data_IF_518657821581
#
_entry.id   IF_518657821581
#
_cell.length_a   1.000
_cell.length_b   1.000
_cell.length_c   1.000
_cell.angle_alpha   90.00
_cell.angle_beta   90.00
_cell.angle_gamma   90.00
#
_symmetry.space_group_name_H-M   'P 1'
#
loop_
_entity.id
_entity.type
_entity.pdbx_description
1 polymer ?
#
# COMPACT_ATOMS: atom_id res chain seq x y z
N UNK A 1 -5.25 3.62 14.58
CA UNK A 1 -4.62 1.97 13.64
C UNK A 1 -3.80 2.41 12.73
N UNK A 2 -2.48 1.47 12.58
CA UNK A 2 -1.84 1.04 11.78
C UNK A 2 -2.41 0.51 10.26
N UNK A 3 -2.70 1.25 9.26
CA UNK A 3 -3.29 0.85 7.95
C UNK A 3 -2.41 0.81 7.13
N UNK A 4 -2.27 -0.98 6.46
CA UNK A 4 -1.23 -1.44 5.79
C UNK A 4 -1.39 -1.05 3.85
N UNK A 5 -3.03 -0.53 3.66
CA UNK A 5 -2.84 -0.24 2.83
C UNK A 5 -2.43 1.49 2.51
N UNK A 6 -2.91 1.96 3.21
CA UNK A 6 -2.14 3.89 3.61
C UNK A 6 -0.93 3.44 3.47
N UNK A 7 -0.32 2.40 4.18
CA UNK A 7 1.49 2.29 4.38
C UNK A 7 1.53 2.25 2.61
N UNK A 8 0.96 1.24 2.08
CA UNK A 8 1.35 0.62 0.88
C UNK A 8 1.25 1.86 -0.24
N UNK A 9 0.07 2.75 -0.01
CA UNK A 9 0.06 4.19 -0.60
C UNK A 9 1.45 5.29 -0.69
N UNK A 10 1.24 5.51 0.92
CA UNK A 10 2.65 5.88 0.83
C UNK A 10 4.09 5.53 0.71
N UNK A 11 4.15 4.18 0.47
CA UNK A 11 5.37 3.82 -0.17
C UNK A 11 5.48 4.24 -1.88
N UNK A 12 4.17 3.93 -2.49
CA UNK A 12 4.01 3.84 -4.18
C UNK A 12 4.64 5.55 -3.57
N UNK A 13 4.66 6.72 -3.18
CA UNK A 13 5.19 8.04 -3.83
C UNK A 13 6.28 8.55 -2.75
N UNK A 14 6.78 7.86 -1.92
CA UNK A 14 8.02 8.03 -0.97
C UNK A 14 9.00 7.22 -1.90
N UNK A 15 9.33 6.35 -2.94
CA UNK A 15 10.11 6.16 -3.44
C UNK A 15 10.32 6.84 -4.69
N UNK A 16 9.13 7.43 -4.89
CA UNK A 16 9.14 8.48 -5.80
C UNK A 16 10.39 9.82 -5.67
N UNK A 17 10.86 10.28 -4.45
CA UNK A 17 11.74 11.03 -3.82
C UNK A 17 10.89 12.50 -4.16
N UNK A 18 9.73 12.93 -3.63
CA UNK A 18 8.78 13.56 -3.96
C UNK A 18 9.72 14.96 -3.23
N UNK A 19 9.61 16.29 -3.67
CA UNK A 19 10.51 17.45 -3.38
C UNK A 19 9.47 18.29 -2.34
N UNK A 20 8.09 17.70 -2.58
CA UNK A 20 6.95 18.49 -1.69
C UNK A 20 6.23 17.64 -1.21
N UNK A 21 4.92 17.87 -0.35
CA UNK A 21 4.15 16.90 -0.17
C UNK A 21 3.59 16.61 -1.10
N UNK A 22 3.37 15.27 -1.41
CA UNK A 22 2.65 14.59 -2.59
C UNK A 22 0.87 14.57 -2.27
N UNK A 23 0.13 14.43 -3.30
CA UNK A 23 -1.50 14.07 -3.23
C UNK A 23 -1.78 12.64 -3.05
N UNK A 24 -2.28 12.16 -1.88
CA UNK A 24 -2.87 10.26 -2.10
C UNK A 24 -4.28 10.72 -2.56
N UNK A 25 -5.18 10.64 -2.83
CA UNK A 25 -7.20 10.39 -3.04
C UNK A 25 -7.11 11.90 -2.17
N UNK A 26 -7.92 11.44 -1.21
CA UNK A 26 -8.65 12.22 0.08
C UNK A 26 -7.85 12.31 1.48
N UNK A 27 -6.57 11.44 1.43
CA UNK A 27 -5.76 11.36 2.78
C UNK A 27 -5.51 12.30 2.70
N UNK A 28 -5.34 12.58 4.49
CA UNK A 28 -4.60 13.51 5.22
C UNK A 28 -3.06 13.14 5.34
N UNK A 29 -2.31 14.27 4.65
CA UNK A 29 -0.66 13.79 4.37
C UNK A 29 -0.06 14.98 5.14
N UNK A 30 0.78 14.00 6.18
CA UNK A 30 2.46 14.66 6.73
C UNK A 30 3.73 14.09 5.82
N UNK A 31 4.17 14.97 5.34
CA UNK A 31 6.30 14.84 4.73
C UNK A 31 6.59 15.65 5.03
N UNK A 32 7.96 15.13 5.03
CA UNK A 32 9.09 16.26 5.22
C UNK A 32 10.32 15.23 4.32
N UNK A 33 11.41 15.98 3.88
CA UNK A 33 12.88 15.52 3.28
C UNK A 33 13.73 15.50 4.82
N UNK A 34 13.92 14.18 5.19
CA UNK A 34 14.78 14.35 6.16
C UNK A 34 16.48 14.13 5.99
N UNK A 35 17.04 15.64 6.27
CA UNK A 35 18.50 15.47 5.79
C UNK A 35 19.25 14.04 6.88
N UNK A 36 20.02 13.11 6.17
CA UNK A 36 20.44 11.74 6.86
C UNK A 36 21.93 11.81 6.90
N UNK A 37 22.46 11.31 8.16
CA UNK A 37 24.08 11.36 7.87
C UNK A 37 24.43 9.76 7.84
N UNK A 38 25.80 10.20 7.66
CA UNK A 38 26.46 8.22 7.63
C UNK A 38 26.35 7.32 8.15
N UNK A 39 26.21 7.34 9.49
CA UNK A 39 25.63 6.89 10.51
C UNK A 39 24.26 6.59 11.15
N UNK A 40 23.17 6.97 10.19
CA UNK A 40 21.52 7.24 10.33
C UNK A 40 21.13 6.17 10.71
N UNK A 41 20.65 6.44 12.47
CA UNK A 41 19.13 5.46 12.71
C UNK A 41 18.18 5.93 12.30
N UNK A 42 17.63 5.47 11.24
CA UNK A 42 16.37 6.05 10.72
C UNK A 42 14.95 6.34 11.72
N UNK A 43 14.95 4.83 12.24
CA UNK A 43 14.18 5.01 13.78
C UNK A 43 14.26 5.92 14.57
N UNK A 44 15.33 6.47 14.84
CA UNK A 44 15.50 7.55 15.92
C UNK A 44 15.01 8.72 15.18
N UNK A 45 15.47 8.74 14.31
CA UNK A 45 15.28 9.92 13.32
C UNK A 45 13.63 10.83 13.36
N UNK A 46 13.35 9.85 12.49
CA UNK A 46 11.63 9.53 12.38
C UNK A 46 10.75 9.90 13.71
N UNK A 47 11.14 9.11 14.68
CA UNK A 47 10.71 9.32 16.31
C UNK A 47 11.18 10.83 16.70
N UNK A 48 12.00 11.64 16.68
CA UNK A 48 12.33 12.82 16.76
C UNK A 48 11.74 13.62 15.83
N UNK A 49 11.19 13.49 14.39
CA UNK A 49 10.58 14.10 13.88
C UNK A 49 9.18 14.43 14.12
N UNK A 50 8.32 13.16 14.47
CA UNK A 50 7.31 13.43 14.96
C UNK A 50 6.82 13.48 16.05
N UNK A 51 7.93 13.84 17.05
CA UNK A 51 8.17 14.29 18.36
C UNK A 51 8.11 16.04 18.15
N UNK A 52 8.93 16.60 17.11
CA UNK A 52 9.40 17.79 16.85
C UNK A 52 7.54 18.45 16.28
N UNK A 53 7.39 17.74 15.27
CA UNK A 53 5.51 17.51 14.60
C UNK A 53 4.68 18.13 15.48
N UNK A 54 4.58 17.36 16.52
CA UNK A 54 3.64 17.32 18.13
C UNK A 54 3.85 19.18 18.71
N UNK A 55 5.05 18.82 18.89
CA UNK A 55 5.29 19.51 20.19
C UNK A 55 4.96 20.99 19.34
N UNK A 56 5.67 21.18 18.49
CA UNK A 56 5.50 22.77 17.64
C UNK A 56 4.22 23.17 17.16
N UNK A 57 3.64 21.68 16.34
CA UNK A 57 2.01 22.43 16.05
C UNK A 57 1.32 22.24 17.55
N UNK A 58 1.36 21.54 18.80
CA UNK A 58 0.10 21.90 20.09
C UNK A 58 0.73 23.41 20.34
N UNK A 59 2.09 23.92 20.81
CA UNK A 59 2.16 25.07 20.59
C UNK A 59 1.37 26.17 19.84
N UNK A 60 1.33 25.81 18.77
CA UNK A 60 0.06 27.05 18.38
C UNK A 60 -1.45 26.71 18.39
N UNK A 61 -1.49 25.68 19.38
CA UNK A 61 -2.99 25.09 19.06
C UNK A 61 -3.42 25.74 20.49
N UNK A 62 -4.57 26.57 20.58
CA UNK A 62 -5.35 27.07 21.73
C UNK A 62 -6.40 26.62 22.07
N UNK A 63 -7.65 25.51 21.25
CA UNK A 63 -8.57 24.79 21.53
C UNK A 63 -8.35 23.94 20.31
N UNK A 64 -10.09 23.63 19.92
CA UNK A 64 -10.18 22.59 18.99
C UNK A 64 -10.15 23.05 17.67
N UNK A 65 -10.24 24.09 17.37
CA UNK A 65 -10.28 24.90 15.83
C UNK A 65 -8.87 24.67 14.56
N UNK A 66 -9.11 24.38 13.80
CA UNK A 66 -7.91 24.61 12.80
C UNK A 66 -7.31 25.85 12.84
N UNK A 67 -5.80 25.50 13.00
CA UNK A 67 -4.97 26.72 13.36
C UNK A 67 -4.06 26.41 11.50
N UNK A 68 -4.22 27.98 10.86
CA UNK A 68 -3.50 27.91 9.93
C UNK A 68 -2.34 27.15 9.27
N UNK A 69 -1.74 27.32 8.93
CA UNK A 69 0.02 26.90 8.65
C UNK A 69 0.54 25.76 9.82
N UNK A 70 -0.75 25.21 9.93
CA UNK A 70 -0.16 23.73 11.24
C UNK A 70 -0.37 22.52 10.72
N UNK A 71 -0.57 22.45 9.19
CA UNK A 71 -1.12 21.04 8.24
C UNK A 71 -0.85 19.90 8.98
N UNK A 72 0.39 19.95 9.12
CA UNK A 72 0.93 18.74 9.91
C UNK A 72 0.52 17.91 11.09
N UNK A 73 0.91 19.07 11.87
CA UNK A 73 -0.34 18.52 13.30
C UNK A 73 -1.41 18.35 13.13
N UNK A 74 -2.53 19.14 12.45
CA UNK A 74 -3.96 19.39 12.43
C UNK A 74 -4.22 17.71 11.64
N UNK A 75 -2.88 16.90 10.19
CA UNK A 75 -3.62 15.62 10.49
C UNK A 75 -3.13 14.67 11.75
N UNK A 76 -1.98 14.60 12.48
CA UNK A 76 -1.89 14.00 13.37
C UNK A 76 -3.23 14.12 14.51
N UNK A 77 -3.37 15.03 14.56
CA UNK A 77 -4.78 15.60 15.95
C UNK A 77 -5.48 14.98 15.07
N UNK A 78 -6.46 15.07 13.79
CA UNK A 78 -7.83 14.87 13.43
C UNK A 78 -8.75 13.74 14.04
N UNK A 79 -9.47 14.32 14.73
CA UNK A 79 -10.10 12.85 15.67
C UNK A 79 -10.97 12.21 14.47
N UNK A 80 -11.46 12.77 13.53
CA UNK A 80 -11.94 11.97 12.45
C UNK A 80 -11.68 11.09 11.64
N UNK A 81 -10.12 11.02 11.71
CA UNK A 81 -8.88 9.82 11.21
C UNK A 81 -8.51 8.92 11.92
N UNK A 82 -9.26 7.98 11.65
CA UNK A 82 -9.12 6.65 13.17
C UNK A 82 -8.30 5.49 12.27
N UNK A 83 -7.40 5.60 11.35
CA UNK A 83 -6.20 4.80 10.72
C UNK A 83 -5.57 6.02 9.99
N UNK A 84 -3.79 5.41 10.20
CA UNK A 84 -2.75 5.97 9.49
C UNK A 84 -1.86 5.01 9.25
N UNK A 85 -0.79 5.14 7.95
CA UNK A 85 0.29 4.63 8.49
C UNK A 85 1.27 5.49 8.00
N UNK A 86 2.81 4.79 8.19
CA UNK A 86 4.04 6.09 7.80
C UNK A 86 5.13 4.93 6.51
N UNK A 87 5.80 5.55 6.09
CA UNK A 87 6.96 4.95 5.65
C UNK A 87 7.79 6.24 5.29
N UNK A 88 9.89 5.58 5.16
CA UNK A 88 10.42 6.34 4.76
C UNK A 88 11.06 5.81 3.56
N UNK A 89 11.78 6.54 2.30
CA UNK A 89 12.73 6.16 1.39
C UNK A 89 13.62 6.55 1.52
N UNK A 90 15.08 5.83 1.53
CA UNK A 90 16.36 6.96 1.74
C UNK A 90 16.37 7.39 -0.23
N UNK A 91 16.96 8.47 -0.26
CA UNK A 91 16.74 9.01 -1.89
C UNK A 91 17.63 9.81 -2.26
N UNK A 92 19.30 9.80 -1.28
CA UNK A 92 20.58 9.89 -1.56
C UNK A 92 21.19 9.36 -0.14
N UNK A 93 22.59 9.71 -0.33
CA UNK A 93 23.37 9.14 0.60
C UNK A 93 23.07 10.50 2.17
N UNK A 94 22.59 11.48 2.03
CA UNK A 94 22.14 11.83 2.85
C UNK A 94 21.30 12.52 3.05
N UNK A 95 19.64 12.19 2.20
CA UNK A 95 18.54 12.17 2.44
C UNK A 95 17.73 11.19 2.27
N UNK A 96 16.31 11.43 2.89
CA UNK A 96 15.05 10.18 2.98
C UNK A 96 13.98 11.25 2.81
N UNK A 97 12.63 10.38 2.10
CA UNK A 97 11.67 11.08 1.92
C UNK A 97 10.66 10.61 3.16
N UNK A 98 10.45 11.23 4.66
CA UNK A 98 9.15 10.63 5.36
C UNK A 98 7.98 10.65 5.35
N UNK A 99 7.04 10.13 4.84
CA UNK A 99 5.58 9.91 4.63
C UNK A 99 4.62 9.41 5.50
N UNK A 100 4.24 10.34 6.33
CA UNK A 100 2.99 9.63 7.09
C UNK A 100 1.51 10.17 6.10
N UNK A 101 0.54 9.12 5.60
CA UNK A 101 -1.09 9.04 5.16
C UNK A 101 -2.04 8.63 6.61
N UNK A 102 -3.13 9.78 6.35
CA UNK A 102 -3.98 9.73 7.26
C UNK A 102 -5.15 9.45 6.70
N UNK A 103 -6.28 8.40 7.41
CA UNK A 103 -7.40 7.75 6.35
C UNK A 103 -8.32 9.41 5.93
N UNK A 104 -8.31 10.72 6.69
CA UNK A 104 -8.86 11.59 6.54
C UNK A 104 -8.00 12.69 6.62
N UNK A 105 -8.50 13.61 5.78
CA UNK A 105 -7.38 14.90 5.91
C UNK A 105 -8.03 16.10 6.71
N UNK A 106 -7.13 16.67 7.63
CA UNK A 106 -7.24 17.31 9.01
C UNK A 106 -7.16 18.82 8.53
N UNK A 107 -6.52 18.80 7.40
CA UNK A 107 -6.03 20.54 6.67
C UNK A 107 -7.22 20.95 6.45
N UNK A 108 -8.29 20.31 5.60
CA UNK A 108 -9.66 20.63 5.15
C UNK A 108 -10.67 20.81 6.05
N UNK A 109 -10.09 20.76 7.57
CA UNK A 109 -11.51 20.69 8.39
C UNK A 109 -11.57 22.10 9.13
N UNK A 110 -12.57 22.19 9.72
CA UNK A 110 -12.62 23.83 10.66
C UNK A 110 -12.49 23.37 12.09
N UNK A 111 -12.53 22.35 12.80
CA UNK A 111 -12.54 21.61 14.09
C UNK A 111 -11.70 20.46 14.00
N UNK A 112 -10.85 20.37 14.83
CA UNK A 112 -9.38 18.82 14.88
C UNK A 112 -10.15 18.00 15.68
N UNK A 113 -10.98 18.24 16.42
CA UNK A 113 -11.94 17.04 17.45
C UNK A 113 -13.30 18.09 17.80
N UNK A 114 -13.77 17.41 18.43
CA UNK A 114 -15.29 17.95 19.08
C UNK A 114 -14.60 18.32 20.53
N UNK A 115 -15.04 19.85 20.86
CA UNK A 115 -14.47 19.95 21.98
C UNK A 115 -15.65 19.46 23.59
N UNK A 116 -14.90 19.04 24.22
CA UNK A 116 -15.75 18.54 25.98
C UNK A 116 -15.74 19.97 26.65
N UNK A 117 -14.84 20.64 26.78
CA UNK A 117 -14.58 21.99 27.38
C UNK A 117 -13.61 21.62 28.41
N UNK A 118 -13.70 22.12 29.41
CA UNK A 118 -12.85 21.89 30.57
C UNK A 118 -13.40 20.21 31.60
N UNK A 119 -14.33 19.86 31.37
CA UNK A 119 -15.29 18.91 31.86
C UNK A 119 -14.67 17.21 31.74
N UNK A 120 -13.67 16.82 32.24
CA UNK A 120 -12.90 15.86 32.27
C UNK A 120 -13.66 14.38 32.31
N UNK A 121 -14.67 15.13 32.38
CA UNK A 121 -15.98 13.66 32.55
C UNK A 121 -16.50 13.56 30.93
N UNK A 122 -16.29 14.30 30.13
CA UNK A 122 -16.74 14.19 28.82
C UNK A 122 -15.44 13.74 27.83
N UNK A 123 -14.20 13.25 28.59
CA UNK A 123 -13.10 11.50 27.76
C UNK A 123 -14.00 11.34 27.24
N UNK A 124 -13.82 10.66 25.95
CA UNK A 124 -14.53 9.70 25.26
C UNK A 124 -16.09 9.69 25.36
N UNK A 125 -16.64 10.50 25.37
CA UNK A 125 -18.08 10.82 25.92
C UNK A 125 -18.99 9.97 24.86
N UNK A 126 -18.96 10.27 23.76
CA UNK A 126 -18.56 10.30 22.32
C UNK A 126 -18.84 8.63 21.65
N UNK A 127 -17.72 8.18 22.47
CA UNK A 127 -17.53 6.99 21.83
C UNK A 127 -18.20 5.59 21.88
N UNK A 128 -18.21 5.01 20.90
CA UNK A 128 -19.28 4.08 20.57
C UNK A 128 -19.22 2.58 21.90
N UNK A 129 -18.05 2.41 22.30
CA UNK A 129 -17.72 0.85 23.05
C UNK A 129 -16.53 1.44 24.09
N UNK A 130 -15.14 1.51 23.47
CA UNK A 130 -14.21 1.74 23.99
C UNK A 130 -13.28 2.55 24.49
N UNK A 131 -13.10 3.29 25.32
CA UNK A 131 -11.89 4.08 25.91
C UNK A 131 -10.84 3.69 26.52
N UNK A 132 -9.66 3.48 25.74
CA UNK A 132 -8.47 3.72 26.50
C UNK A 132 -7.27 5.07 26.30
N UNK A 133 -7.54 5.15 28.18
CA UNK A 133 -6.55 5.69 28.24
C UNK A 133 -6.48 7.37 27.25
N UNK A 134 -7.88 8.03 27.25
CA UNK A 134 -8.48 8.97 26.76
C UNK A 134 -8.69 8.62 25.26
N UNK A 135 -8.32 7.97 24.87
CA UNK A 135 -8.59 7.41 23.55
C UNK A 135 -9.92 6.65 23.10
N UNK A 136 -11.26 7.31 21.67
CA UNK A 136 -11.87 5.93 21.41
C UNK A 136 -11.10 4.57 20.88
N UNK A 137 -11.22 3.76 21.30
CA UNK A 137 -10.53 2.56 20.77
C UNK A 137 -11.56 1.80 19.88
N UNK A 138 -12.36 1.77 19.01
CA UNK A 138 -12.83 1.04 17.57
C UNK A 138 -11.99 1.00 16.73
N UNK A 139 -11.70 -0.50 16.09
CA UNK A 139 -11.28 -0.55 15.01
C UNK A 139 -11.52 -0.43 13.88
N UNK A 140 -11.15 0.61 12.86
CA UNK A 140 -11.75 0.97 11.36
C UNK A 140 -11.92 -0.58 10.81
N UNK A 141 -12.93 0.68 9.58
CA UNK A 141 -13.08 -0.71 8.34
C UNK A 141 -11.52 -0.61 7.66
N UNK A 142 -11.24 -1.29 7.17
CA UNK A 142 -10.30 -1.75 6.62
C UNK A 142 -10.05 -1.40 4.98
N UNK A 143 -9.24 -0.33 4.98
CA UNK A 143 -9.06 0.33 3.62
C UNK A 143 -8.04 -0.79 2.50
N UNK A 144 -8.64 0.03 1.15
CA UNK A 144 -7.95 -0.73 0.28
C UNK A 144 -7.22 0.14 -0.29
N UNK A 145 -5.59 -0.27 -0.94
CA UNK A 145 -4.80 0.91 -1.84
C UNK A 145 -5.23 1.50 -2.79
N UNK A 146 -5.04 2.76 -2.87
CA UNK A 146 -5.34 3.12 -4.64
C UNK A 146 -4.78 2.84 -5.85
N UNK A 147 -5.85 2.10 -6.55
CA UNK A 147 -5.33 2.10 -8.14
C UNK A 147 -4.63 3.03 -8.81
N UNK A 148 -3.84 2.74 -9.24
CA UNK A 148 -2.98 3.80 -10.11
C UNK A 148 -2.80 3.30 -11.83
N UNK A 149 -2.99 2.26 -11.89
CA UNK A 149 -2.62 1.43 -13.10
C UNK A 149 -4.10 1.25 -13.75
N UNK A 150 -3.92 0.89 -15.38
CA UNK A 150 -5.32 0.83 -15.74
C UNK A 150 -6.36 1.19 -15.63
N UNK A 151 -6.52 2.84 -15.26
CA UNK A 151 -7.55 3.73 -14.38
C UNK A 151 -8.40 3.61 -15.85
N UNK A 152 -8.49 3.97 -17.42
CA UNK A 152 -8.98 4.38 -18.33
C UNK A 152 -9.65 3.17 -18.60
N UNK A 153 -9.97 2.25 -18.44
CA UNK A 153 -10.37 1.02 -18.63
C UNK A 153 -11.41 0.52 -17.73
N UNK A 154 -12.81 0.36 -18.30
CA UNK A 154 -13.68 -0.01 -17.50
C UNK A 154 -14.12 -1.03 -17.25
N UNK A 155 -13.41 -2.26 -17.50
CA UNK A 155 -13.65 -3.72 -17.27
C UNK A 155 -12.93 -4.20 -16.15
N UNK A 156 -11.60 -3.67 -16.37
CA UNK A 156 -10.00 -3.47 -15.76
C UNK A 156 -10.13 -2.76 -14.27
N UNK A 157 -10.70 -1.27 -14.54
CA UNK A 157 -10.98 -0.38 -12.99
C UNK A 157 -11.44 -1.13 -12.07
N UNK A 158 -12.46 -2.10 -12.55
CA UNK A 158 -13.27 -2.60 -10.56
C UNK A 158 -12.51 -4.14 -10.30
N UNK A 159 -12.29 -4.80 -11.75
CA UNK A 159 -12.14 -6.31 -11.21
C UNK A 159 -10.61 -6.59 -11.15
N UNK A 160 -9.82 -5.84 -10.90
CA UNK A 160 -8.31 -5.85 -11.23
C UNK A 160 -7.54 -4.54 -10.12
N UNK A 161 -6.72 -5.30 -9.39
CA UNK A 161 -6.39 -4.22 -8.06
C UNK A 161 -4.66 -3.76 -8.80
N UNK A 162 -3.99 -2.93 -8.75
CA UNK A 162 -2.38 -2.85 -9.16
C UNK A 162 -1.84 -3.86 -8.56
N UNK A 163 -2.28 -4.30 -6.84
CA UNK A 163 -1.30 -5.54 -6.03
C UNK A 163 -1.34 -6.66 -7.01
N UNK A 164 -2.62 -7.10 -7.71
CA UNK A 164 -2.45 -8.58 -8.94
C UNK A 164 -1.70 -8.33 -9.85
N UNK A 165 -1.61 -7.03 -10.18
CA UNK A 165 -0.63 -6.57 -11.66
C UNK A 165 0.64 -6.90 -10.93
N UNK A 166 1.00 -6.48 -9.92
CA UNK A 166 2.51 -6.39 -9.70
C UNK A 166 3.18 -7.80 -9.68
N UNK A 167 2.06 -8.16 -8.81
CA UNK A 167 2.64 -9.69 -8.26
C UNK A 167 2.38 -10.76 -9.55
N UNK A 168 1.42 -10.69 -10.15
CA UNK A 168 1.62 -11.55 -11.70
C UNK A 168 2.77 -11.02 -12.38
N UNK A 169 2.85 -9.55 -12.85
CA UNK A 169 4.11 -9.14 -13.61
C UNK A 169 5.40 -9.85 -12.87
N UNK A 170 5.73 -9.48 -11.70
CA UNK A 170 7.18 -9.69 -10.89
C UNK A 170 7.75 -11.42 -10.78
N UNK A 171 6.33 -12.13 -10.69
CA UNK A 171 5.89 -13.86 -10.43
C UNK A 171 6.48 -13.92 -11.58
N UNK A 172 6.11 -13.58 -12.81
CA UNK A 172 6.65 -13.75 -14.44
C UNK A 172 8.01 -13.61 -14.59
N UNK A 173 8.55 -12.48 -14.37
CA UNK A 173 9.94 -11.74 -14.57
C UNK A 173 10.88 -12.83 -13.67
N UNK A 174 10.10 -13.37 -12.43
CA UNK A 174 10.87 -14.32 -11.55
C UNK A 174 11.57 -15.53 -11.48
N UNK A 175 10.26 -16.01 -12.59
CA UNK A 175 10.62 -17.54 -12.87
C UNK A 175 11.18 -17.44 -14.23
N UNK A 176 10.74 -16.58 -15.43
CA UNK A 176 11.70 -15.83 -16.11
C UNK A 176 13.37 -15.43 -15.81
N UNK A 177 13.25 -15.30 -14.92
CA UNK A 177 15.24 -15.30 -14.27
C UNK A 177 15.98 -16.61 -14.08
N UNK A 178 14.59 -17.02 -13.08
CA UNK A 178 15.39 -18.78 -12.68
C UNK A 178 15.55 -19.66 -13.99
N UNK A 179 14.71 -19.31 -14.52
CA UNK A 179 14.44 -20.24 -16.02
C UNK A 179 16.10 -19.78 -17.03
N UNK A 180 16.23 -18.57 -16.80
CA UNK A 180 17.26 -18.06 -18.01
C UNK A 180 18.74 -18.50 -16.93
N UNK A 181 19.01 -18.38 -15.62
CA UNK A 181 20.10 -19.28 -14.91
C UNK A 181 20.29 -20.00 -14.86
N UNK A 182 19.09 -20.77 -15.38
CA UNK A 182 19.92 -22.13 -15.38
C UNK A 182 18.85 -23.02 -13.70
N UNK A 183 18.46 -22.01 -12.88
CA UNK A 183 18.36 -22.42 -11.70
C UNK A 183 16.46 -23.32 -11.43
N UNK A 184 15.46 -23.19 -12.77
CA UNK A 184 14.64 -24.12 -12.91
C UNK A 184 14.32 -25.65 -12.57
N UNK A 185 13.95 -26.18 -12.06
CA UNK A 185 14.15 -27.32 -11.81
C UNK A 185 13.55 -28.08 -13.34
N UNK A 186 14.24 -29.24 -13.63
CA UNK A 186 13.89 -29.92 -14.48
C UNK A 186 13.88 -31.70 -14.74
N UNK A 187 12.74 -32.16 -14.62
CA UNK A 187 12.41 -33.43 -14.11
C UNK A 187 13.42 -34.69 -14.90
N UNK A 188 14.16 -33.99 -16.51
CA UNK A 188 14.89 -34.75 -17.08
C UNK A 188 16.26 -34.44 -16.70
N UNK A 189 16.77 -33.25 -16.78
CA UNK A 189 18.26 -32.85 -16.55
C UNK A 189 18.37 -32.36 -15.66
N UNK A 190 17.53 -32.37 -14.24
CA UNK A 190 17.88 -32.11 -13.03
C UNK A 190 17.22 -30.45 -12.73
N UNK A 191 17.95 -29.69 -13.84
CA UNK A 191 18.14 -28.29 -13.88
C UNK A 191 17.91 -28.07 -15.53
N UNK A 192 17.08 -26.79 -15.70
CA UNK A 192 17.05 -26.56 -17.54
C UNK A 192 18.26 -26.18 -17.42
N UNK A 193 18.60 -26.12 -19.20
CA UNK A 193 19.96 -25.65 -19.43
C UNK A 193 19.58 -23.58 -19.35
N UNK A 194 20.68 -22.51 -19.04
CA UNK A 194 20.88 -21.28 -19.05
C UNK A 194 20.64 -21.26 -20.25
N UNK A 195 19.36 -19.55 -20.59
CA UNK A 195 19.23 -19.14 -21.67
C UNK A 195 20.06 -18.22 -22.19
N UNK A 196 20.38 -17.71 -23.43
CA UNK A 196 21.78 -17.20 -24.11
C UNK A 196 20.89 -15.33 -23.89
N UNK A 197 19.84 -15.49 -24.02
CA UNK A 197 19.29 -14.26 -23.75
C UNK A 197 17.67 -13.97 -24.01
N UNK A 198 17.13 -14.69 -22.60
CA UNK A 198 15.83 -14.11 -21.96
C UNK A 198 15.52 -12.79 -21.92
N UNK A 199 14.75 -12.11 -22.71
CA UNK A 199 14.13 -10.84 -22.27
C UNK A 199 12.94 -10.97 -20.97
N UNK A 200 13.38 -9.68 -20.43
CA UNK A 200 12.55 -9.11 -19.27
C UNK A 200 11.06 -8.99 -19.78
N UNK A 201 10.34 -9.19 -19.12
CA UNK A 201 8.72 -8.28 -19.41
C UNK A 201 9.35 -7.18 -18.58
N UNK A 202 9.24 -5.67 -19.54
CA UNK A 202 9.08 -4.46 -19.24
C UNK A 202 7.88 -3.51 -18.65
N UNK A 203 7.14 -3.96 -19.33
CA UNK A 203 5.99 -3.29 -19.14
C UNK A 203 4.28 -3.83 -18.78
N UNK A 204 3.32 -3.83 -18.29
CA UNK A 204 2.13 -4.46 -18.19
C UNK A 204 1.18 -3.55 -19.03
N UNK A 205 0.74 -4.26 -20.06
CA UNK A 205 -0.07 -3.89 -20.60
C UNK A 205 -1.35 -4.42 -20.49
N UNK A 206 -2.21 -3.03 -20.37
CA UNK A 206 -3.83 -2.57 -19.81
C UNK A 206 -4.36 -3.01 -20.93
N UNK A 207 -4.06 -2.76 -22.13
CA UNK A 207 -4.95 -2.81 -23.41
C UNK A 207 -5.05 -4.39 -23.41
N UNK A 208 -4.50 -5.29 -23.33
CA UNK A 208 -4.59 -6.62 -23.42
C UNK A 208 -5.30 -7.46 -21.88
N UNK A 209 -5.23 -6.71 -20.78
CA UNK A 209 -5.94 -6.98 -19.92
C UNK A 209 -7.47 -6.33 -19.99
N UNK A 210 -7.92 -5.60 -20.41
CA UNK A 210 -9.08 -5.19 -20.82
C UNK A 210 -9.48 -5.88 -21.96
N UNK A 211 -8.53 -6.45 -23.17
CA UNK A 211 -9.16 -7.30 -23.46
C UNK A 211 -9.44 -8.62 -23.31
N UNK A 212 -8.75 -9.08 -22.03
CA UNK A 212 -8.67 -10.22 -21.22
C UNK A 212 -10.36 -10.16 -20.11
N UNK A 213 -10.49 -8.98 -19.50
CA UNK A 213 -11.24 -8.24 -18.53
C UNK A 213 -12.92 -8.24 -19.76
N UNK A 214 -12.61 -8.16 -20.53
CA UNK A 214 -14.20 -8.05 -21.43
C UNK A 214 -14.85 -9.30 -21.34
N UNK A 215 -13.97 -10.51 -21.71
CA UNK A 215 -14.46 -11.93 -21.97
C UNK A 215 -14.60 -12.16 -20.22
N UNK A 216 -13.31 -12.34 -19.28
CA UNK A 216 -13.43 -12.90 -17.95
C UNK A 216 -14.98 -12.30 -17.01
N UNK A 217 -15.55 -10.75 -17.56
CA UNK A 217 -16.33 -10.17 -16.51
C UNK A 217 -17.56 -11.30 -16.82
N UNK A 218 -18.12 -12.41 -17.72
CA UNK A 218 -19.01 -13.09 -18.11
C UNK A 218 -19.27 -14.40 -17.33
N UNK A 219 -17.54 -14.28 -17.11
CA UNK A 219 -17.50 -15.53 -16.17
C UNK A 219 -18.09 -17.21 -17.04
N UNK A 220 -17.50 -17.00 -18.30
CA UNK A 220 -17.75 -17.86 -19.24
C UNK A 220 -17.24 -19.46 -19.21
N UNK A 221 -16.30 -19.30 -18.25
CA UNK A 221 -15.34 -20.68 -17.97
C UNK A 221 -14.27 -20.75 -19.22
N UNK A 222 -14.17 -19.91 -19.99
CA UNK A 222 -13.37 -20.02 -21.56
C UNK A 222 -12.24 -18.67 -21.47
N UNK A 223 -11.03 -19.17 -21.79
CA UNK A 223 -10.34 -18.38 -22.20
C UNK A 223 -10.15 -16.87 -23.11
N UNK A 224 -9.89 -15.54 -23.38
CA UNK A 224 -10.18 -14.38 -23.88
C UNK A 224 -9.64 -14.96 -25.32
N UNK A 225 -9.75 -14.09 -25.92
CA UNK A 225 -9.18 -14.56 -27.62
C UNK A 225 -8.44 -13.24 -27.99
N UNK A 226 -7.26 -13.45 -27.95
CA UNK A 226 -6.47 -12.48 -27.45
C UNK A 226 -5.69 -12.24 -29.18
N UNK A 227 -5.37 -13.27 -29.73
CA UNK A 227 -4.28 -13.76 -31.00
C UNK A 227 -2.94 -13.56 -30.06
N UNK A 228 -2.54 -13.82 -28.95
CA UNK A 228 -1.46 -13.81 -28.34
C UNK A 228 -1.38 -15.35 -27.75
N UNK A 229 -0.33 -15.64 -27.18
CA UNK A 229 0.05 -16.78 -26.17
C UNK A 229 -0.44 -16.32 -24.80
N UNK A 230 -1.62 -17.11 -24.41
CA UNK A 230 -2.29 -17.05 -22.99
C UNK A 230 -1.82 -18.41 -22.21
N UNK A 231 -1.96 -18.14 -21.01
CA UNK A 231 -2.04 -19.20 -20.30
C UNK A 231 -3.36 -18.73 -19.59
N UNK A 232 -4.25 -19.78 -19.36
CA UNK A 232 -5.67 -19.77 -18.75
C UNK A 232 -6.05 -21.00 -17.89
N UNK A 233 -6.92 -20.18 -16.79
CA UNK A 233 -7.26 -21.59 -15.97
C UNK A 233 -8.74 -21.26 -15.13
N UNK A 234 -9.48 -21.89 -15.40
CA UNK A 234 -10.72 -21.78 -14.91
C UNK A 234 -11.20 -22.53 -13.23
N UNK A 235 -10.94 -21.64 -12.21
CA UNK A 235 -11.40 -22.32 -10.88
C UNK A 235 -13.04 -22.42 -10.17
N UNK A 236 -12.96 -23.04 -9.74
CA UNK A 236 -14.62 -23.25 -9.51
C UNK A 236 -15.45 -22.75 -8.19
N UNK A 237 -13.55 -22.10 -7.45
CA UNK A 237 -14.18 -22.32 -5.99
C UNK A 237 -13.72 -20.70 -5.82
N UNK A 238 -14.20 -19.34 -5.74
CA UNK A 238 -13.87 -17.90 -5.91
C UNK A 238 -14.73 -17.62 -4.30
N UNK A 239 -14.74 -18.67 -3.14
CA UNK A 239 -15.17 -17.96 -2.32
C UNK A 239 -13.64 -18.04 -0.59
N UNK A 240 -12.89 -19.19 -1.55
CA UNK A 240 -11.24 -18.73 -1.09
C UNK A 240 -10.65 -17.24 -0.95
N UNK A 241 -10.14 -16.87 0.07
CA UNK A 241 -9.02 -15.73 0.00
C UNK A 241 -8.35 -15.87 -1.10
N UNK A 242 -7.99 -14.58 -2.37
CA UNK A 242 -7.80 -14.73 -3.15
C UNK A 242 -6.29 -15.14 -3.00
N UNK A 243 -5.68 -14.67 -2.21
CA UNK A 243 -4.10 -15.56 -1.99
C UNK A 243 -4.67 -16.65 -2.16
N UNK A 244 -5.10 -17.44 -1.57
CA UNK A 244 -5.70 -19.28 -1.59
C UNK A 244 -5.31 -19.54 -3.16
N UNK A 245 -6.88 -18.66 -3.57
CA UNK A 245 -7.01 -19.03 -5.66
C UNK A 245 -5.39 -18.85 -6.11
N UNK A 246 -4.64 -17.71 -5.72
CA UNK A 246 -3.23 -17.49 -6.58
C UNK A 246 -2.49 -18.88 -6.01
N UNK A 247 -2.40 -19.37 -5.31
CA UNK A 247 -1.29 -20.73 -4.44
C UNK A 247 -1.64 -21.59 -5.14
N UNK A 248 -3.16 -22.31 -5.04
CA UNK A 248 -3.62 -22.81 -5.92
C UNK A 248 -3.35 -23.39 -7.58
N UNK A 249 -3.57 -21.74 -7.68
CA UNK A 249 -3.48 -21.78 -9.47
C UNK A 249 -1.80 -21.79 -9.88
N UNK A 250 -1.27 -21.60 -8.76
CA UNK A 250 0.72 -21.14 -8.88
C UNK A 250 1.18 -22.78 -9.70
N UNK A 251 2.13 -22.56 -10.09
CA UNK A 251 3.09 -24.24 -10.37
C UNK A 251 3.43 -24.54 -8.90
N UNK A 252 2.86 -25.73 -9.00
CA UNK A 252 3.50 -27.02 -7.91
C UNK A 252 4.70 -26.90 -7.44
N UNK A 253 5.03 -26.15 -7.61
CA UNK A 253 6.75 -26.16 -7.36
C UNK A 253 7.13 -25.81 -5.93
N UNK A 254 6.23 -24.40 -5.35
CA UNK A 254 6.87 -23.22 -4.13
C UNK A 254 5.47 -24.28 -3.09
N UNK A 255 5.88 -25.45 -3.13
CA UNK A 255 5.58 -26.08 -1.57
C UNK A 255 6.77 -26.25 -1.00
N UNK A 256 7.16 -25.63 0.10
CA UNK A 256 8.24 -25.48 0.44
C UNK A 256 8.01 -26.63 1.66
N UNK A 257 8.12 -27.81 0.93
CA UNK A 257 7.96 -29.17 2.03
C UNK A 257 9.22 -28.66 3.24
N UNK A 258 8.67 -28.07 4.15
CA UNK A 258 9.46 -28.45 5.80
C UNK A 258 9.66 -30.08 5.75
N UNK A 259 10.73 -30.60 5.29
CA UNK A 259 11.71 -32.01 5.45
C UNK A 259 12.10 -31.47 6.90
N UNK A 260 10.82 -31.99 7.51
CA UNK A 260 11.54 -32.68 9.19
C UNK A 260 11.21 -34.05 8.84
N UNK A 261 12.56 -34.09 8.82
CA UNK A 261 13.04 -35.38 9.14
C UNK A 261 14.51 -35.32 9.61
#
# INVERSE_FOLDING_TARGET
YWDCALEADAQEEAVKCPSAAPTIGTYGIAFTEITTKAACNASVVVSDTLKTWWKEGAQKQTDQTKVQDNDIFSQMAYSESDSFACTYHPCSNSKMSFLCVYSKDGKGANDLYASGGADKSKICQDCANDCVVGLCNVAPAALLPIDTMCQTNPNSKTLMTDDLRKQAFNMHNYYRRVLASGWAKDAKLVYAKPSQAMPALTEYDCTLEETIMTHLKDCAGTAATTNKAQNFVALNDYKSPREDVLQTGSFPYDTCEMLVK
#
